data_IF_844774824144
#
_entry.id   IF_844774824144
#
_cell.length_a   1.000
_cell.length_b   1.000
_cell.length_c   1.000
_cell.angle_alpha   90.00
_cell.angle_beta   90.00
_cell.angle_gamma   90.00
#
_symmetry.space_group_name_H-M   'P 1'
#
loop_
_entity.id
_entity.type
_entity.pdbx_description
1 polymer ?
#
# COMPACT_ATOMS: atom_id res chain seq x y z
N UNK A 1 -4.16 22.81 -41.98
CA UNK A 1 -3.81 23.18 -40.70
C UNK A 1 -4.19 21.94 -40.16
N UNK A 2 -3.07 21.19 -39.55
CA UNK A 2 -3.64 19.67 -38.81
C UNK A 2 -2.96 20.00 -37.77
N UNK A 3 -3.95 19.90 -36.51
CA UNK A 3 -3.34 20.29 -35.06
C UNK A 3 -3.24 18.68 -34.21
N UNK A 4 -1.99 18.41 -34.51
CA UNK A 4 -1.57 16.67 -33.89
C UNK A 4 -1.62 17.44 -32.28
N UNK A 5 -3.02 16.98 -31.43
CA UNK A 5 -2.70 16.44 -29.85
C UNK A 5 -1.55 15.86 -29.84
N UNK A 6 -0.66 16.54 -28.94
CA UNK A 6 0.17 15.57 -28.59
C UNK A 6 -0.41 14.87 -26.90
N UNK A 7 -1.35 13.19 -27.18
CA UNK A 7 -1.29 13.04 -25.57
C UNK A 7 0.07 12.65 -24.53
N UNK A 8 -0.06 13.51 -23.82
CA UNK A 8 1.07 13.58 -22.40
C UNK A 8 0.60 12.63 -21.77
N UNK A 9 1.61 11.44 -22.10
CA UNK A 9 1.58 10.42 -21.03
C UNK A 9 2.06 10.67 -19.71
N UNK A 10 0.92 10.99 -18.59
CA UNK A 10 1.08 11.90 -17.35
C UNK A 10 2.06 10.96 -16.45
N UNK A 11 2.72 11.16 -16.76
CA UNK A 11 3.62 10.69 -16.12
C UNK A 11 3.55 10.31 -13.86
N UNK A 12 3.53 9.60 -13.44
CA UNK A 12 2.97 9.31 -11.89
C UNK A 12 4.33 10.43 -11.31
N UNK A 13 4.15 10.74 -10.15
CA UNK A 13 5.07 11.69 -9.85
C UNK A 13 5.40 10.89 -8.04
N UNK A 14 5.80 10.98 -7.17
CA UNK A 14 6.28 11.12 -5.61
C UNK A 14 6.77 12.26 -4.60
N UNK A 15 6.08 12.38 -4.37
CA UNK A 15 7.03 13.22 -3.03
C UNK A 15 8.48 12.52 -2.57
N UNK A 16 9.11 13.37 -2.06
CA UNK A 16 10.11 13.07 -0.84
C UNK A 16 8.97 12.02 0.00
N UNK A 17 9.51 10.72 0.73
CA UNK A 17 8.94 10.07 1.37
C UNK A 17 9.52 10.78 2.93
N UNK A 18 8.25 10.16 4.05
CA UNK A 18 8.06 11.14 5.05
C UNK A 18 7.87 10.08 6.30
N UNK A 19 8.26 10.27 7.34
CA UNK A 19 7.62 9.48 8.22
C UNK A 19 6.60 10.25 9.56
N UNK A 20 6.66 11.61 8.99
CA UNK A 20 6.15 12.46 9.75
C UNK A 20 4.57 12.59 10.10
N UNK A 21 3.43 11.72 10.54
CA UNK A 21 2.07 11.88 10.22
C UNK A 21 1.53 12.92 10.37
N UNK A 22 2.38 14.09 10.98
CA UNK A 22 1.77 15.48 10.62
C UNK A 22 1.23 16.05 9.43
N UNK A 23 2.08 15.55 8.45
CA UNK A 23 2.36 16.28 6.85
C UNK A 23 0.98 15.55 6.42
N UNK A 24 0.33 14.68 7.07
CA UNK A 24 -0.84 14.03 6.61
C UNK A 24 -2.18 15.23 6.97
N UNK A 25 -2.81 15.23 5.38
CA UNK A 25 -4.60 15.56 5.90
C UNK A 25 -5.10 15.18 6.83
N UNK A 26 -5.72 16.42 7.29
CA UNK A 26 -6.72 15.08 8.78
C UNK A 26 -7.60 14.34 8.51
N UNK A 27 -8.05 14.23 7.45
CA UNK A 27 -8.94 13.08 6.89
C UNK A 27 -8.26 11.94 6.68
N UNK A 28 -6.66 11.78 6.30
CA UNK A 28 -5.95 11.28 5.89
C UNK A 28 -5.72 10.18 7.43
N UNK A 29 -5.08 10.88 7.95
CA UNK A 29 -4.81 10.90 9.49
C UNK A 29 -5.49 10.43 10.36
N UNK A 30 -6.90 10.84 10.73
CA UNK A 30 -8.42 10.09 10.90
C UNK A 30 -8.63 8.55 10.20
N UNK A 31 -8.34 8.21 8.91
CA UNK A 31 -8.65 7.11 8.63
C UNK A 31 -7.23 5.78 9.19
N UNK A 32 -6.13 6.63 9.22
CA UNK A 32 -5.05 5.91 9.39
C UNK A 32 -4.86 5.57 11.01
N UNK A 33 -5.16 6.48 11.21
CA UNK A 33 -5.43 6.18 13.18
C UNK A 33 -6.00 5.14 13.31
N UNK A 34 -7.54 4.76 12.85
CA UNK A 34 -8.40 4.47 12.92
C UNK A 34 -8.04 2.61 12.60
N UNK A 35 -7.24 2.71 12.16
CA UNK A 35 -7.01 1.29 11.44
C UNK A 35 -5.88 0.98 12.20
N UNK A 36 -5.02 1.79 12.81
CA UNK A 36 -3.34 1.54 13.50
C UNK A 36 -4.61 1.10 14.96
N UNK A 37 -5.54 1.92 15.76
CA UNK A 37 -6.05 1.33 16.31
C UNK A 37 -6.89 0.00 16.75
N UNK A 38 -7.34 -0.34 15.26
CA UNK A 38 -7.85 -1.58 14.92
C UNK A 38 -6.85 -2.88 15.51
N UNK A 39 -5.83 -2.57 14.28
CA UNK A 39 -4.45 -3.26 14.28
C UNK A 39 -3.97 -3.71 15.88
N UNK A 40 -3.79 -2.39 16.81
CA UNK A 40 -3.73 -2.49 18.07
C UNK A 40 -4.36 -3.67 19.11
N UNK A 41 -5.64 -3.43 18.23
CA UNK A 41 -7.02 -4.25 19.41
C UNK A 41 -6.44 -5.59 18.83
N UNK A 42 -6.45 -6.35 17.92
CA UNK A 42 -6.21 -7.33 17.15
C UNK A 42 -7.65 -8.15 16.84
N UNK A 43 -8.26 -7.48 16.97
CA UNK A 43 -9.77 -7.78 16.06
C UNK A 43 -10.14 -7.26 14.73
N UNK A 44 -9.98 -8.32 14.02
CA UNK A 44 -9.76 -8.09 12.72
C UNK A 44 -11.68 -7.69 12.26
N UNK A 45 -12.38 -7.93 12.80
CA UNK A 45 -13.54 -7.49 12.38
C UNK A 45 -13.92 -6.18 12.51
N UNK A 46 -13.10 -5.62 13.84
CA UNK A 46 -12.88 -4.47 13.83
C UNK A 46 -12.66 -3.67 12.60
N UNK A 47 -11.87 -4.16 11.12
CA UNK A 47 -11.64 -3.28 10.26
C UNK A 47 -13.07 -3.07 9.38
N UNK A 48 -14.20 -3.59 9.57
CA UNK A 48 -15.34 -2.88 8.89
C UNK A 48 -15.77 -1.49 9.04
N UNK A 49 -15.42 -1.23 10.31
CA UNK A 49 -15.81 0.07 10.34
C UNK A 49 -15.01 1.53 9.51
N UNK A 50 -13.72 0.78 9.53
CA UNK A 50 -12.94 1.88 8.64
C UNK A 50 -13.04 1.54 7.36
N UNK A 51 -13.16 0.39 6.97
CA UNK A 51 -13.97 -0.07 5.14
C UNK A 51 -15.15 0.32 4.79
N UNK A 52 -16.57 0.85 6.07
CA UNK A 52 -17.52 1.35 5.64
C UNK A 52 -17.65 3.00 5.38
N UNK A 53 -16.54 3.54 6.20
CA UNK A 53 -15.96 4.87 5.54
C UNK A 53 -16.04 5.22 4.78
N UNK A 54 -15.77 4.62 3.17
CA UNK A 54 -15.55 5.19 2.13
C UNK A 54 -16.97 4.28 1.62
N UNK A 55 -17.50 5.49 0.71
CA UNK A 55 -18.54 5.33 -0.08
C UNK A 55 -18.57 3.90 -1.59
N UNK A 56 -17.09 3.77 -1.67
CA UNK A 56 -16.43 2.52 -2.32
C UNK A 56 -15.35 1.87 -1.78
N UNK A 57 -15.51 0.56 -1.33
CA UNK A 57 -14.99 0.04 -0.10
C UNK A 57 -13.56 -0.36 -0.91
N UNK A 58 -12.48 -0.25 -0.32
CA UNK A 58 -11.30 -0.47 -0.68
C UNK A 58 -10.91 -2.04 -1.22
N UNK A 59 -9.96 -2.24 -2.06
CA UNK A 59 -9.39 -3.39 -2.81
C UNK A 59 -8.74 -4.16 -2.04
N UNK A 60 -8.67 -5.31 -2.07
CA UNK A 60 -7.96 -6.32 -0.95
C UNK A 60 -7.27 -7.20 -1.74
N UNK A 61 -7.70 -7.27 -3.10
CA UNK A 61 -6.94 -8.30 -4.16
C UNK A 61 -7.11 -7.55 -5.75
N UNK A 62 -6.56 -8.02 -6.74
CA UNK A 62 -6.67 -7.35 -8.05
C UNK A 62 -7.76 -8.40 -8.87
N UNK A 63 -8.84 -7.84 -9.51
CA UNK A 63 -9.87 -8.16 -10.27
C UNK A 63 -10.65 -8.44 -8.99
N UNK A 64 -10.94 -8.01 -8.19
CA UNK A 64 -11.73 -8.42 -6.55
C UNK A 64 -13.43 -8.42 -7.21
N UNK A 65 -14.11 -9.82 -6.90
CA UNK A 65 -15.27 -10.38 -7.57
C UNK A 65 -16.56 -9.44 -6.95
N UNK A 66 -17.38 -8.90 -7.34
CA UNK A 66 -18.95 -8.70 -7.13
C UNK A 66 -19.17 -9.38 -5.69
N UNK A 67 -19.56 -9.10 -4.77
CA UNK A 67 -19.84 -9.36 -3.36
C UNK A 67 -18.73 -10.06 -2.43
N UNK A 68 -17.54 -9.56 -2.85
CA UNK A 68 -16.49 -9.54 -1.95
C UNK A 68 -16.24 -9.69 -0.34
N UNK A 69 -16.01 -10.47 0.42
CA UNK A 69 -15.81 -10.34 1.62
C UNK A 69 -14.51 -9.97 2.05
N UNK A 70 -14.27 -8.92 2.58
CA UNK A 70 -12.84 -8.40 2.69
C UNK A 70 -12.52 -8.92 4.13
N UNK A 71 -13.29 -9.43 5.06
CA UNK A 71 -12.39 -9.74 6.34
C UNK A 71 -12.53 -11.50 6.35
N UNK A 72 -13.55 -12.30 5.56
CA UNK A 72 -13.38 -13.88 5.46
C UNK A 72 -11.69 -13.28 4.45
N UNK A 73 -11.27 -12.87 3.32
CA UNK A 73 -10.53 -13.08 2.71
C UNK A 73 -8.88 -12.38 3.37
N UNK A 74 -9.11 -11.74 4.24
CA UNK A 74 -7.92 -11.40 5.24
C UNK A 74 -7.65 -12.40 6.12
N UNK A 75 -8.63 -13.04 6.57
CA UNK A 75 -8.71 -14.34 7.92
C UNK A 75 -7.50 -15.42 6.87
N UNK A 76 -8.39 -15.86 6.02
CA UNK A 76 -7.86 -16.30 4.69
C UNK A 76 -6.39 -16.66 4.18
N UNK A 77 -6.29 -15.29 4.27
CA UNK A 77 -4.70 -15.13 4.52
C UNK A 77 -3.63 -15.11 5.12
N UNK A 78 -4.15 -14.97 6.04
CA UNK A 78 -3.29 -14.61 7.68
C UNK A 78 -2.73 -15.96 7.77
N UNK A 79 -1.81 -16.64 8.05
CA UNK A 79 -1.31 -17.63 8.47
C UNK A 79 -1.68 -18.23 9.62
N UNK A 80 -2.53 -17.62 10.82
CA UNK A 80 -2.63 -17.51 11.76
C UNK A 80 -4.61 -18.17 11.82
N UNK A 81 -5.11 -18.03 10.29
CA UNK A 81 -6.51 -18.00 10.23
C UNK A 81 -7.69 -16.79 10.73
N UNK A 82 -6.97 -15.63 11.76
CA UNK A 82 -7.46 -15.35 12.64
C UNK A 82 -7.44 -13.61 11.90
N UNK A 83 -6.31 -13.63 10.77
CA UNK A 83 -6.10 -12.60 10.76
C UNK A 83 -4.97 -11.29 11.15
N UNK A 84 -4.51 -12.18 12.51
CA UNK A 84 -3.63 -11.40 13.39
C UNK A 84 -2.23 -10.71 12.52
N UNK A 85 -1.69 -11.56 11.80
CA UNK A 85 -0.79 -11.54 10.37
C UNK A 85 -1.08 -9.98 9.74
N UNK A 86 -2.34 -10.41 9.15
CA UNK A 86 -2.70 -8.68 8.45
C UNK A 86 -2.93 -7.89 8.94
N UNK A 87 -3.45 -7.70 9.83
CA UNK A 87 -3.26 -6.62 10.79
C UNK A 87 -1.51 -6.15 11.16
N UNK A 88 -0.94 -7.44 11.71
CA UNK A 88 0.60 -6.44 12.00
C UNK A 88 0.90 -6.52 10.63
N UNK A 89 0.82 -6.57 9.74
CA UNK A 89 0.91 -6.14 7.91
C UNK A 89 0.70 -4.50 8.20
N UNK A 90 -0.34 -4.48 7.98
CA UNK A 90 -1.20 -3.53 7.89
C UNK A 90 -0.64 -2.13 8.44
N UNK A 91 -0.18 -2.50 10.32
CA UNK A 91 -0.06 -1.64 11.25
C UNK A 91 1.69 -1.34 10.47
N UNK A 92 2.65 -2.50 10.32
CA UNK A 92 3.65 -2.28 9.68
C UNK A 92 3.66 -1.27 8.23
N UNK A 93 2.86 -1.37 7.00
CA UNK A 93 2.72 -0.36 6.26
C UNK A 93 2.36 0.97 6.89
N UNK A 94 1.02 0.96 7.65
CA UNK A 94 1.27 2.75 7.91
C UNK A 94 1.58 3.17 8.50
N UNK A 95 2.97 2.12 9.74
CA UNK A 95 4.25 3.40 10.13
C UNK A 95 5.24 3.29 9.70
N UNK A 96 5.21 2.84 8.23
CA UNK A 96 6.54 2.80 7.36
C UNK A 96 6.45 4.40 6.54
N UNK A 97 7.32 5.07 6.10
CA UNK A 97 7.17 6.24 5.43
C UNK A 97 6.23 6.23 4.13
N UNK A 98 5.50 7.11 4.01
CA UNK A 98 4.35 7.81 2.98
C UNK A 98 4.89 8.59 2.21
N UNK A 99 4.53 8.78 0.58
CA UNK A 99 4.74 9.99 0.06
C UNK A 99 3.25 10.50 -0.30
N UNK A 100 3.30 11.41 -1.06
CA UNK A 100 2.30 11.88 -2.03
C UNK A 100 2.36 11.51 -3.64
N UNK A 101 1.45 10.77 -3.52
CA UNK A 101 1.69 10.25 -5.56
C UNK A 101 0.81 10.94 -6.16
N UNK A 102 1.37 11.54 -7.36
CA UNK A 102 0.69 12.31 -8.20
C UNK A 102 -0.08 11.86 -9.42
N UNK A 103 -0.68 11.50 -9.96
CA UNK A 103 -1.21 11.26 -11.51
C UNK A 103 -2.01 11.59 -12.18
N UNK A 104 -1.44 12.68 -12.54
CA UNK A 104 -2.51 13.51 -13.48
C UNK A 104 -2.92 14.80 -12.88
N UNK A 105 -4.36 14.76 -12.57
CA UNK A 105 -5.18 15.62 -11.53
C UNK A 105 -5.59 14.62 -10.52
N UNK A 106 -5.26 13.61 -10.30
CA UNK A 106 -5.77 12.48 -9.20
C UNK A 106 -4.13 12.44 -8.36
N UNK A 107 -4.53 12.64 -7.01
CA UNK A 107 -3.71 12.72 -5.77
C UNK A 107 -3.92 12.21 -4.59
N UNK A 108 -3.10 11.07 -3.75
CA UNK A 108 -3.13 9.83 -2.79
C UNK A 108 -1.91 10.02 -2.37
N UNK A 109 -2.03 9.48 -0.45
CA UNK A 109 -0.72 9.31 -0.07
C UNK A 109 -0.52 7.31 0.23
N UNK A 110 0.44 6.86 -0.48
CA UNK A 110 0.77 5.68 -0.92
C UNK A 110 1.98 5.42 0.39
N UNK A 111 1.69 4.11 1.11
CA UNK A 111 2.65 3.09 1.59
C UNK A 111 2.90 1.96 0.96
N UNK A 112 3.98 1.41 1.52
CA UNK A 112 5.26 1.93 2.17
C UNK A 112 5.89 2.56 1.30
N UNK A 113 6.47 4.01 1.44
CA UNK A 113 7.74 4.09 0.33
C UNK A 113 9.03 4.40 0.75
N UNK A 114 9.98 3.40 1.00
CA UNK A 114 11.51 3.45 1.43
C UNK A 114 12.22 3.71 0.17
N UNK A 115 13.08 4.90 1.15
CA UNK A 115 13.73 5.93 0.40
C UNK A 115 15.04 4.49 -0.09
N UNK A 116 15.40 5.11 -1.23
CA UNK A 116 16.35 4.31 -2.20
C UNK A 116 17.83 4.06 -0.97
N UNK A 117 18.07 2.93 -0.72
CA UNK A 117 19.73 2.73 -0.10
C UNK A 117 21.18 3.74 -0.99
N UNK A 118 20.95 5.04 -0.26
CA UNK A 118 21.97 5.52 -0.86
C UNK A 118 23.02 5.78 -0.53
N UNK A 119 22.75 5.44 0.86
CA UNK A 119 23.79 5.40 1.75
C UNK A 119 24.85 3.59 1.57
N UNK A 120 26.34 3.37 1.32
CA UNK A 120 26.85 2.52 1.16
C UNK A 120 27.02 1.54 2.67
N UNK A 121 25.87 2.31 3.58
CA UNK A 121 25.79 1.36 4.80
C UNK A 121 24.46 1.42 5.39
N UNK A 122 23.47 1.14 4.96
CA UNK A 122 22.09 1.38 5.20
C UNK A 122 22.40 0.79 6.43
N UNK A 123 21.80 1.15 7.10
CA UNK A 123 22.04 0.49 8.73
C UNK A 123 20.90 -0.69 8.72
N UNK A 124 20.90 -2.12 9.00
CA UNK A 124 20.48 -3.26 8.93
C UNK A 124 18.92 -3.00 9.43
N UNK A 125 18.62 -2.11 10.20
CA UNK A 125 17.38 -1.80 10.06
C UNK A 125 16.56 -1.28 9.19
N UNK A 126 17.45 -0.69 8.29
CA UNK A 126 16.83 0.00 6.83
C UNK A 126 16.34 -0.80 6.20
N UNK A 127 17.38 -2.36 5.96
CA UNK A 127 17.30 -3.12 4.83
C UNK A 127 16.15 -4.15 5.47
N UNK A 128 15.96 -4.17 6.64
CA UNK A 128 14.99 -5.19 7.23
C UNK A 128 13.66 -4.43 6.96
N UNK A 129 13.57 -3.49 7.01
CA UNK A 129 11.90 -2.46 6.98
C UNK A 129 11.02 -2.98 6.08
N UNK A 130 11.37 -3.43 5.16
CA UNK A 130 10.36 -3.89 4.32
C UNK A 130 9.56 -5.03 3.95
N UNK A 131 10.38 -5.79 5.19
CA UNK A 131 10.42 -7.56 5.53
C UNK A 131 9.04 -7.50 6.21
N UNK A 132 8.70 -6.30 7.21
CA UNK A 132 7.88 -5.95 8.47
C UNK A 132 6.94 -5.94 7.41
N UNK A 133 6.66 -5.53 5.87
CA UNK A 133 5.48 -5.64 5.12
C UNK A 133 5.25 -6.91 4.07
N UNK A 134 5.73 -7.71 4.78
CA UNK A 134 5.65 -9.02 3.80
C UNK A 134 4.90 -10.84 4.88
N UNK A 135 3.90 -10.69 3.75
CA UNK A 135 3.66 -11.69 4.33
C UNK A 135 4.58 -13.05 4.86
N UNK A 136 4.16 -14.11 5.72
CA UNK A 136 5.21 -15.14 6.47
C UNK A 136 5.42 -16.44 4.89
N UNK A 137 3.98 -16.16 4.03
CA UNK A 137 4.14 -16.96 2.65
C UNK A 137 4.55 -16.86 1.81
N UNK A 138 4.91 -15.31 2.25
CA UNK A 138 5.33 -14.53 0.49
C UNK A 138 7.56 -14.30 0.64
N UNK A 139 7.98 -14.68 1.79
CA UNK A 139 9.15 -14.43 2.54
C UNK A 139 10.00 -15.18 1.25
N UNK A 140 9.82 -16.10 0.61
CA UNK A 140 10.77 -16.57 -0.38
C UNK A 140 10.47 -16.19 -1.58
N UNK A 141 9.21 -15.58 -1.82
CA UNK A 141 8.92 -14.59 -3.04
C UNK A 141 9.66 -13.38 -3.13
N UNK A 142 9.60 -12.92 -4.74
CA UNK A 142 10.18 -11.58 -4.97
C UNK A 142 9.37 -10.66 -5.77
N UNK A 143 9.29 -9.74 -5.43
CA UNK A 143 8.95 -8.58 -6.56
C UNK A 143 9.20 -8.69 -7.89
N UNK A 144 7.94 -7.97 -8.93
CA UNK A 144 8.84 -8.11 -10.44
C UNK A 144 9.72 -7.33 -10.69
N UNK A 145 10.08 -6.40 -9.56
CA UNK A 145 11.29 -5.07 -10.00
C UNK A 145 12.13 -5.78 -9.09
N UNK A 146 12.76 -7.05 -8.15
CA UNK A 146 13.30 -7.01 -7.32
C UNK A 146 12.94 -7.12 -6.23
N UNK A 147 13.49 -7.21 -4.79
CA UNK A 147 13.24 -7.20 -3.52
C UNK A 147 11.62 -7.80 -2.83
N UNK A 148 11.32 -7.91 -1.50
CA UNK A 148 10.56 -8.80 -1.25
C UNK A 148 9.14 -7.66 -1.79
N UNK A 149 8.08 -8.59 -1.57
CA UNK A 149 6.85 -8.60 -2.10
C UNK A 149 6.14 -7.99 -0.87
N UNK A 150 5.97 -6.43 -0.80
CA UNK A 150 5.31 -5.78 0.13
C UNK A 150 3.98 -6.04 0.21
N UNK A 151 3.20 -5.49 0.89
CA UNK A 151 2.17 -5.23 1.11
C UNK A 151 1.91 -3.65 0.78
N UNK A 152 0.96 -3.26 0.41
CA UNK A 152 0.92 -1.21 -0.35
C UNK A 152 -0.68 -1.48 0.02
N UNK A 153 -0.43 -0.03 0.27
CA UNK A 153 -1.67 0.79 0.35
C UNK A 153 -1.99 2.20 -0.28
N UNK A 154 -3.08 3.18 -0.46
CA UNK A 154 -3.20 4.07 -0.85
C UNK A 154 -4.59 4.75 0.24
N UNK A 155 -4.50 6.11 0.66
CA UNK A 155 -5.45 7.01 1.06
C UNK A 155 -5.46 8.24 -0.11
N UNK A 156 -6.72 8.44 -0.60
CA UNK A 156 -7.26 10.02 -1.30
C UNK A 156 -6.95 10.88 -0.40
N UNK A 157 -6.78 11.90 -1.31
CA UNK A 157 -6.84 13.59 0.22
C UNK A 157 -7.86 13.78 0.36
N UNK A 158 -8.94 13.21 0.42
CA UNK A 158 -10.34 12.98 0.88
C UNK A 158 -10.74 12.35 2.53
N UNK A 159 -9.31 11.29 2.33
CA UNK A 159 -9.42 10.52 3.07
C UNK A 159 -10.02 8.71 3.14
N UNK A 160 -10.02 8.74 1.39
CA UNK A 160 -10.74 7.49 1.10
C UNK A 160 -9.71 6.30 1.13
N UNK A 161 -9.80 5.35 1.38
CA UNK A 161 -9.37 4.23 1.75
C UNK A 161 -9.36 3.47 -0.04
N UNK A 162 -7.98 3.64 -0.81
CA UNK A 162 -8.69 2.58 -2.18
C UNK A 162 -8.06 1.65 -2.12
N UNK A 163 -6.90 0.66 -1.28
CA UNK A 163 -6.77 -0.93 -1.59
C UNK A 163 -5.66 -0.92 -0.52
N UNK A 164 -5.37 -2.44 -0.26
CA UNK A 164 -4.59 -2.61 0.37
C UNK A 164 -4.49 -4.57 0.42
N UNK A 165 -3.06 -4.51 -0.74
CA UNK A 165 -3.06 -5.68 -1.18
C UNK A 165 -1.09 -5.58 -1.93
N UNK A 166 -0.91 -7.19 -2.05
CA UNK A 166 0.77 -6.93 -2.99
C UNK A 166 0.54 -7.27 -4.32
N UNK A 167 1.83 -6.90 -4.82
CA UNK A 167 1.43 -6.85 -6.26
C UNK A 167 1.47 -8.76 -7.09
N UNK A 168 1.47 -8.95 -6.20
CA UNK A 168 1.28 -10.58 -6.71
C UNK A 168 -0.14 -11.11 -6.46
N UNK A 169 -1.06 -10.27 -5.99
CA UNK A 169 -2.41 -10.42 -5.72
C UNK A 169 -3.38 -10.69 -7.25
N UNK A 170 -2.80 -11.00 -8.02
CA UNK A 170 -3.30 -11.04 -9.44
C UNK A 170 -2.72 -10.36 -11.10
N UNK A 171 -1.40 -11.10 -11.12
CA UNK A 171 -0.98 -11.36 -12.48
C UNK A 171 -0.31 -9.15 -13.04
N UNK A 172 1.21 -9.36 -13.05
CA UNK A 172 1.55 -9.18 -13.77
C UNK A 172 1.10 -7.13 -14.00
N UNK A 173 2.14 -6.23 -14.06
CA UNK A 173 2.52 -4.97 -14.63
C UNK A 173 2.87 -3.46 -13.39
N UNK A 174 4.03 -3.61 -13.24
CA UNK A 174 5.30 -2.39 -13.34
C UNK A 174 6.71 -2.34 -13.20
N UNK A 175 6.82 -3.64 -14.07
CA UNK A 175 8.51 -3.40 -14.19
C UNK A 175 8.80 -2.26 -15.05
N UNK A 176 9.78 -1.38 -14.27
CA UNK A 176 10.06 -0.29 -15.73
C UNK A 176 10.50 -0.88 -16.61
N UNK A 177 10.52 0.15 -17.83
CA UNK A 177 11.12 -0.75 -19.13
C UNK A 177 13.14 -1.11 -19.48
N UNK A 178 12.92 -2.25 -18.85
CA UNK A 178 14.29 -3.03 -19.21
C UNK A 178 15.21 -2.18 -20.60
N UNK A 179 16.50 -1.20 -19.88
CA UNK A 179 16.94 -0.94 -21.19
C UNK A 179 17.61 -1.73 -22.00
N UNK A 180 17.23 -1.99 -23.23
CA UNK A 180 18.05 -3.30 -23.83
C UNK A 180 19.66 -2.31 -24.26
N UNK A 181 20.71 -3.25 -23.60
CA UNK A 181 21.81 -3.16 -24.56
C UNK A 181 21.96 -4.12 -25.26
#
# INVERSE_FOLDING_TARGET
>A
MSHTISAAVTQARLSAPSLDPGQLPPSVGRLRLRILQVAAGGDIDALLIPIQWNEVPPLFQRGQPRGFDPIAYLKARSFDGHGREMLAILSAVFKAPHALLTRGATQSYVWPVFPPIFDPTPWPQQRLAPWSCVRFADLAQQAPGGGPLVYRTAIGLDGTWQYFWTEDDGTAALAPPAARR
#
